data_IF_773381197749
#
_entry.id   IF_773381197749
#
_cell.length_a   1.000
_cell.length_b   1.000
_cell.length_c   1.000
_cell.angle_alpha   90.00
_cell.angle_beta   90.00
_cell.angle_gamma   90.00
#
_symmetry.space_group_name_H-M   'P 1'
#
loop_
_entity.id
_entity.type
_entity.pdbx_description
1 polymer ?
#
# COMPACT_ATOMS: atom_id res chain seq x y z
N UNK A 1 24.57 -28.55 -12.96
CA UNK A 1 24.87 -26.69 -12.55
C UNK A 1 24.07 -25.78 -13.04
N UNK A 2 22.73 -25.16 -12.28
CA UNK A 2 22.14 -24.60 -12.91
C UNK A 2 23.30 -22.94 -13.26
N UNK A 3 23.49 -22.39 -14.29
CA UNK A 3 24.13 -21.42 -14.73
C UNK A 3 24.51 -20.42 -13.66
N UNK A 4 25.38 -19.80 -13.58
CA UNK A 4 25.47 -18.61 -12.37
C UNK A 4 25.03 -17.53 -13.20
N UNK A 5 24.03 -17.07 -12.51
CA UNK A 5 23.12 -15.83 -13.72
C UNK A 5 24.14 -14.28 -13.34
N UNK A 6 23.92 -13.77 -14.58
CA UNK A 6 24.40 -12.59 -14.59
C UNK A 6 24.23 -11.23 -13.84
N UNK A 7 25.11 -10.67 -12.96
CA UNK A 7 24.61 -9.42 -11.61
C UNK A 7 24.91 -8.80 -12.33
N UNK A 8 23.73 -7.59 -12.10
CA UNK A 8 23.92 -6.76 -12.63
C UNK A 8 23.70 -5.65 -11.34
N UNK A 9 24.32 -4.54 -11.38
CA UNK A 9 23.98 -3.14 -9.96
C UNK A 9 23.49 -2.31 -10.01
N UNK A 10 22.36 -1.84 -9.67
CA UNK A 10 20.97 -1.30 -9.71
C UNK A 10 20.96 -0.05 -8.21
N UNK A 11 21.51 1.22 -9.07
CA UNK A 11 21.70 1.59 -7.66
C UNK A 11 20.10 2.42 -7.15
N UNK A 12 19.48 2.61 -5.83
CA UNK A 12 18.44 3.28 -5.50
C UNK A 12 18.79 4.56 -4.68
N UNK A 13 18.62 5.66 -5.55
CA UNK A 13 19.59 6.89 -4.97
C UNK A 13 18.57 7.52 -4.08
N UNK A 14 18.19 7.47 -3.39
CA UNK A 14 17.27 8.13 -2.46
C UNK A 14 17.07 8.73 -1.37
N UNK A 15 18.00 9.54 -0.84
CA UNK A 15 17.99 9.66 0.93
C UNK A 15 16.83 9.18 1.91
N UNK A 16 15.68 9.74 1.42
CA UNK A 16 14.79 9.05 2.30
C UNK A 16 13.72 8.55 1.28
N UNK A 17 13.30 7.36 1.55
CA UNK A 17 11.99 6.68 0.53
C UNK A 17 10.84 6.87 1.61
N UNK A 18 9.85 7.66 0.92
CA UNK A 18 8.84 8.12 1.50
C UNK A 18 7.27 7.87 1.48
N UNK A 19 6.44 7.79 1.48
CA UNK A 19 4.89 7.96 0.68
C UNK A 19 4.47 9.03 0.81
N UNK A 20 5.30 9.47 -0.38
CA UNK A 20 5.11 10.88 -1.42
C UNK A 20 5.64 10.54 -2.79
N UNK A 21 5.21 11.60 -3.24
CA UNK A 21 5.34 11.13 -4.96
C UNK A 21 7.14 11.08 -5.02
N UNK A 22 8.44 11.65 -4.28
CA UNK A 22 9.66 11.56 -4.58
C UNK A 22 10.07 10.09 -3.96
N UNK A 23 9.45 9.30 -3.16
CA UNK A 23 9.73 7.96 -2.48
C UNK A 23 9.11 7.28 -3.93
N UNK A 24 7.82 7.25 -4.10
CA UNK A 24 7.10 6.33 -5.18
C UNK A 24 7.89 6.55 -6.93
N UNK A 25 8.51 7.71 -7.03
CA UNK A 25 9.18 7.68 -8.46
C UNK A 25 10.80 7.22 -8.24
N UNK A 26 11.00 7.34 -7.29
CA UNK A 26 12.32 6.40 -7.20
C UNK A 26 11.53 5.57 -7.15
N UNK A 27 11.06 4.63 -6.35
CA UNK A 27 10.53 2.84 -6.99
C UNK A 27 10.05 2.80 -7.95
N UNK A 28 9.16 3.74 -8.52
CA UNK A 28 9.08 3.65 -10.47
C UNK A 28 10.37 3.76 -11.11
N UNK A 29 10.97 4.45 -10.77
CA UNK A 29 12.22 4.81 -11.51
C UNK A 29 13.23 3.59 -11.44
N UNK A 30 13.45 2.67 -9.93
CA UNK A 30 14.14 1.20 -10.00
C UNK A 30 13.02 0.46 -10.84
N UNK A 31 11.94 0.25 -11.25
CA UNK A 31 11.30 -0.92 -11.47
C UNK A 31 11.67 -0.26 -13.51
N UNK A 32 11.10 0.90 -13.44
CA UNK A 32 11.71 1.16 -15.49
C UNK A 32 13.17 0.51 -15.53
N UNK A 33 13.81 0.55 -14.39
CA UNK A 33 15.68 0.08 -14.86
C UNK A 33 15.96 -1.51 -14.68
N UNK A 34 14.85 -2.27 -14.52
CA UNK A 34 14.72 -3.85 -14.02
C UNK A 34 13.30 -4.59 -14.72
N UNK A 35 12.88 -3.77 -15.24
CA UNK A 35 11.33 -4.46 -15.80
C UNK A 35 11.70 -4.68 -17.62
N UNK A 36 13.12 -4.45 -17.85
CA UNK A 36 13.45 -5.25 -19.42
C UNK A 36 14.43 -6.30 -18.87
N UNK A 37 14.96 -6.69 -17.65
CA UNK A 37 15.57 -7.40 -17.80
C UNK A 37 15.34 -8.86 -17.68
N UNK A 38 16.47 -10.17 -18.17
CA UNK A 38 15.46 -11.83 -17.60
C UNK A 38 16.67 -12.05 -16.96
N UNK A 39 16.53 -13.58 -16.21
CA UNK A 39 17.60 -14.13 -15.95
C UNK A 39 18.78 -13.37 -15.65
N UNK A 40 18.83 -12.69 -14.56
CA UNK A 40 19.63 -11.93 -14.07
C UNK A 40 19.53 -11.87 -12.40
N UNK A 41 20.55 -11.80 -11.59
CA UNK A 41 21.32 -11.20 -10.77
C UNK A 41 20.87 -9.97 -10.13
N UNK A 42 19.68 -9.10 -9.44
CA UNK A 42 19.91 -8.04 -10.00
C UNK A 42 19.79 -7.28 -8.20
N UNK A 43 21.24 -6.54 -8.27
CA UNK A 43 21.98 -6.30 -6.73
C UNK A 43 21.22 -4.42 -6.70
N UNK A 44 20.07 -4.26 -5.72
CA UNK A 44 19.74 -3.27 -5.80
C UNK A 44 20.77 -2.51 -4.49
N UNK A 45 21.56 -1.95 -4.75
CA UNK A 45 22.62 -0.84 -4.37
C UNK A 45 21.51 0.42 -3.45
N UNK A 46 21.97 -0.11 -2.19
CA UNK A 46 20.81 0.86 -1.14
C UNK A 46 21.60 1.52 0.21
N UNK A 47 23.19 1.80 -0.61
CA UNK A 47 24.51 2.71 0.37
C UNK A 47 23.32 3.99 0.28
N UNK A 48 22.80 4.69 -0.75
CA UNK A 48 22.25 5.91 -0.76
C UNK A 48 21.31 6.14 0.09
N UNK A 49 20.41 5.02 0.80
CA UNK A 49 19.23 5.09 1.72
C UNK A 49 19.21 5.33 2.92
N UNK A 50 19.05 6.52 3.52
CA UNK A 50 19.04 6.62 4.43
C UNK A 50 18.56 6.27 5.68
N UNK A 51 16.75 6.65 4.81
CA UNK A 51 15.57 6.54 5.87
C UNK A 51 14.54 5.36 4.85
N UNK A 52 13.66 4.59 4.79
CA UNK A 52 12.94 3.92 4.29
C UNK A 52 11.49 3.77 5.44
N UNK A 53 10.10 4.84 4.69
CA UNK A 53 9.43 4.17 5.68
C UNK A 53 8.89 2.56 5.27
N UNK A 54 8.72 1.99 6.88
CA UNK A 54 8.74 0.49 6.98
C UNK A 54 7.81 -0.07 6.32
N UNK A 55 6.73 0.36 6.05
CA UNK A 55 5.52 0.19 4.77
C UNK A 55 6.11 0.14 3.62
N UNK A 56 7.03 0.83 2.92
CA UNK A 56 7.16 0.77 1.78
C UNK A 56 7.83 -0.93 1.50
N UNK A 57 8.08 -1.74 2.27
CA UNK A 57 8.61 -2.83 1.67
C UNK A 57 7.78 -3.82 1.34
N UNK A 58 6.33 -3.29 1.36
CA UNK A 58 5.37 -4.52 0.59
C UNK A 58 5.66 -3.77 -1.51
N UNK A 59 5.52 -2.41 -1.20
CA UNK A 59 5.76 -1.83 -2.57
C UNK A 59 7.53 -2.23 -3.57
N UNK A 60 8.47 -2.56 -2.60
CA UNK A 60 9.47 -2.97 -2.59
C UNK A 60 9.21 -4.31 -3.48
N UNK A 61 8.80 -5.50 -2.26
CA UNK A 61 8.56 -6.49 -2.93
C UNK A 61 7.61 -6.93 -3.83
N UNK A 62 7.02 -5.92 -4.03
CA UNK A 62 5.75 -5.99 -5.26
C UNK A 62 6.89 -6.19 -6.78
N UNK A 63 8.10 -5.15 -6.54
CA UNK A 63 8.57 -4.58 -8.21
C UNK A 63 9.35 -6.09 -7.91
N UNK A 64 10.44 -6.67 -6.78
CA UNK A 64 11.53 -7.48 -7.01
C UNK A 64 10.41 -9.09 -7.07
N UNK A 65 8.50 -9.05 -7.43
CA UNK A 65 8.47 -10.29 -7.27
C UNK A 65 7.97 -9.74 -8.64
N UNK A 66 7.27 -8.90 -9.55
CA UNK A 66 7.53 -8.44 -11.09
C UNK A 66 8.42 -8.97 -11.78
N UNK A 67 10.03 -8.38 -11.31
CA UNK A 67 11.00 -9.21 -11.97
C UNK A 67 11.57 -10.33 -11.57
N UNK A 68 10.77 -11.13 -10.89
CA UNK A 68 11.03 -13.07 -10.69
C UNK A 68 10.44 -13.89 -11.74
N UNK A 69 9.40 -12.99 -12.49
CA UNK A 69 8.41 -13.52 -13.07
C UNK A 69 9.11 -13.75 -14.95
N UNK A 70 10.31 -12.94 -14.78
CA UNK A 70 10.96 -13.05 -15.72
C UNK A 70 12.37 -13.49 -15.73
N UNK A 71 12.35 -14.12 -14.54
CA UNK A 71 13.58 -15.51 -13.72
C UNK A 71 14.70 -14.29 -13.11
N UNK A 72 14.05 -13.14 -13.10
CA UNK A 72 15.41 -12.64 -12.45
C UNK A 72 15.33 -13.02 -10.73
N UNK A 73 16.76 -12.66 -10.00
CA UNK A 73 16.61 -12.51 -8.57
C UNK A 73 17.12 -11.29 -8.15
N UNK A 74 16.44 -10.98 -7.33
CA UNK A 74 16.08 -9.45 -6.87
C UNK A 74 17.11 -9.32 -5.16
N UNK A 75 18.02 -9.09 -5.37
CA UNK A 75 18.90 -8.69 -3.57
C UNK A 75 19.08 -7.49 -3.65
N UNK A 76 19.15 -6.81 -2.01
CA UNK A 76 19.64 -5.43 -1.51
C UNK A 76 20.95 -5.90 -1.73
N UNK A 77 22.25 -4.56 -1.50
CA UNK A 77 23.33 -4.73 -1.07
C UNK A 77 23.28 -3.57 -0.48
N UNK A 78 24.42 -3.30 0.29
CA UNK A 78 25.21 -1.97 0.52
C UNK A 78 23.89 -1.10 2.24
N UNK A 79 22.82 -1.84 2.00
CA UNK A 79 22.04 -1.27 3.50
C UNK A 79 22.55 -0.60 4.48
N UNK A 80 21.85 0.22 4.93
CA UNK A 80 22.46 1.07 6.01
C UNK A 80 21.65 0.27 7.04
N UNK A 81 22.54 -0.11 8.53
CA UNK A 81 22.19 -0.88 9.85
C UNK A 81 20.55 -0.42 10.12
N UNK A 82 20.03 0.96 9.86
CA UNK A 82 18.68 1.47 10.21
C UNK A 82 18.22 0.48 9.30
N UNK A 83 18.00 1.01 8.09
CA UNK A 83 17.32 0.46 7.50
C UNK A 83 16.93 -1.01 7.25
N UNK A 84 18.53 -1.41 7.35
CA UNK A 84 18.47 -3.32 7.41
C UNK A 84 17.55 -4.04 8.54
N UNK A 85 17.81 -3.35 9.91
CA UNK A 85 17.09 -3.83 11.02
C UNK A 85 15.33 -3.30 10.78
N UNK A 86 15.20 -1.97 10.24
CA UNK A 86 13.35 -2.12 10.05
C UNK A 86 12.95 -3.36 8.74
N UNK A 87 13.82 -3.30 7.77
CA UNK A 87 13.39 -4.55 6.72
C UNK A 87 13.32 -5.83 7.42
N UNK A 88 14.56 -6.04 8.23
CA UNK A 88 14.63 -7.59 8.69
C UNK A 88 13.44 -7.69 9.65
N UNK A 89 13.27 -6.79 10.61
CA UNK A 89 12.10 -7.09 11.52
C UNK A 89 10.29 -7.28 11.08
N UNK A 90 10.36 -6.57 9.72
CA UNK A 90 9.57 -6.20 9.09
C UNK A 90 9.33 -7.71 8.12
N UNK A 91 10.57 -8.45 7.68
CA UNK A 91 10.54 -9.43 7.67
C UNK A 91 10.71 -9.49 6.00
N UNK A 92 11.05 -8.59 4.82
CA UNK A 92 11.33 -8.58 4.09
C UNK A 92 12.56 -9.03 3.60
N UNK A 93 13.77 -9.03 4.43
CA UNK A 93 14.73 -9.80 4.51
C UNK A 93 14.38 -11.18 5.56
N UNK A 94 14.88 -12.26 4.73
CA UNK A 94 14.66 -13.58 4.93
C UNK A 94 15.95 -13.89 6.39
N UNK A 95 17.18 -13.29 6.93
CA UNK A 95 17.04 -12.99 8.17
C UNK A 95 16.60 -12.45 9.44
N UNK A 96 15.38 -12.74 9.50
CA UNK A 96 14.53 -11.97 10.11
C UNK A 96 15.59 -11.35 11.42
N UNK A 97 15.34 -10.74 12.28
CA UNK A 97 15.00 -10.43 13.38
C UNK A 97 13.70 -9.69 14.67
N UNK A 98 13.87 -10.22 15.67
CA UNK A 98 13.08 -9.76 16.89
C UNK A 98 12.34 -8.73 16.52
N UNK A 99 10.96 -8.23 16.49
CA UNK A 99 10.46 -7.03 16.65
C UNK A 99 9.91 -6.75 18.15
N UNK A 100 11.02 -6.92 19.46
CA UNK A 100 10.43 -6.34 20.56
C UNK A 100 10.07 -5.16 20.63
N UNK A 101 9.81 -4.31 19.99
CA UNK A 101 9.28 -2.95 20.32
C UNK A 101 7.66 -3.07 19.64
N UNK A 102 7.44 -4.35 18.88
CA UNK A 102 6.04 -4.24 18.35
C UNK A 102 5.56 -3.47 17.67
N UNK A 103 6.61 -2.76 16.42
CA UNK A 103 6.03 -1.18 15.62
C UNK A 103 6.22 -2.08 14.39
N UNK A 104 6.40 -3.14 13.90
CA UNK A 104 6.58 -3.38 12.59
C UNK A 104 5.20 -4.51 12.16
N UNK A 105 4.01 -4.54 11.61
CA UNK A 105 3.45 -5.28 11.02
C UNK A 105 4.16 -6.00 9.76
N UNK A 106 4.08 -7.58 9.83
CA UNK A 106 5.08 -8.20 9.12
C UNK A 106 5.09 -8.39 7.69
N UNK A 107 5.65 -8.10 6.85
CA UNK A 107 5.31 -8.20 5.29
C UNK A 107 4.82 -9.75 4.97
N UNK A 108 3.41 -9.37 4.51
CA UNK A 108 2.68 -11.04 3.66
C UNK A 108 2.08 -10.63 2.61
N UNK A 109 2.40 -11.84 1.91
CA UNK A 109 1.84 -12.00 0.83
C UNK A 109 0.29 -12.71 0.82
N UNK A 110 -0.32 -12.63 0.17
CA UNK A 110 -2.13 -12.65 0.14
C UNK A 110 -2.65 -13.30 -1.56
N UNK A 111 -2.30 -14.61 -1.65
CA UNK A 111 -3.47 -14.88 -3.03
C UNK A 111 -4.74 -14.02 -3.27
N UNK A 112 -5.04 -13.50 -4.49
CA UNK A 112 -5.87 -13.42 -5.12
C UNK A 112 -7.67 -13.41 -4.29
N UNK A 113 -7.32 -14.64 -4.18
CA UNK A 113 -8.97 -15.30 -3.53
C UNK A 113 -8.88 -15.53 -1.84
N UNK A 114 -7.63 -15.09 -1.49
CA UNK A 114 -6.97 -14.98 0.11
C UNK A 114 -7.70 -13.76 1.05
N UNK A 115 -9.08 -13.73 0.89
CA UNK A 115 -9.55 -12.70 1.73
C UNK A 115 -9.81 -12.67 3.07
N UNK A 116 -9.81 -14.10 3.19
CA UNK A 116 -10.12 -14.37 4.99
C UNK A 116 -8.65 -14.22 5.41
N UNK A 117 -7.98 -15.03 5.13
CA UNK A 117 -6.69 -14.70 5.40
C UNK A 117 -5.95 -13.20 5.64
N UNK A 118 -6.16 -12.64 4.71
CA UNK A 118 -6.13 -10.94 4.62
C UNK A 118 -6.47 -10.24 6.22
N UNK A 119 -8.05 -10.35 6.04
CA UNK A 119 -9.19 -9.72 7.01
C UNK A 119 -8.42 -10.17 8.33
N UNK A 120 -8.31 -11.11 8.63
CA UNK A 120 -7.51 -11.81 9.94
C UNK A 120 -6.46 -11.18 10.29
N UNK A 121 -5.29 -11.28 9.35
CA UNK A 121 -4.04 -10.55 9.38
C UNK A 121 -4.56 -9.01 9.90
N UNK A 122 -5.14 -7.96 8.98
CA UNK A 122 -5.66 -6.70 9.24
C UNK A 122 -6.34 -6.82 10.76
N UNK A 123 -7.36 -7.90 11.17
CA UNK A 123 -7.72 -7.16 11.95
C UNK A 123 -6.56 -7.31 13.95
N UNK A 124 -5.80 -8.47 13.63
CA UNK A 124 -4.77 -8.99 14.26
C UNK A 124 -3.62 -7.81 14.35
N UNK A 125 -3.52 -6.99 12.94
CA UNK A 125 -1.76 -5.88 13.57
C UNK A 125 -2.77 -4.37 13.61
N UNK A 126 -3.73 -4.47 13.67
CA UNK A 126 -4.48 -3.09 13.00
C UNK A 126 -5.24 -2.95 14.64
N UNK A 127 -6.01 -4.34 15.40
CA UNK A 127 -6.54 -4.05 16.56
C UNK A 127 -5.67 -4.13 17.85
N UNK A 128 -4.95 -2.54 17.03
CA UNK A 128 -3.56 -2.37 18.58
C UNK A 128 -4.43 -0.97 19.65
N UNK A 129 -3.91 -1.12 20.59
CA UNK A 129 -4.47 -0.40 21.94
C UNK A 129 -4.00 1.57 21.11
N UNK A 130 -3.08 1.55 20.27
CA UNK A 130 -2.70 2.89 19.49
C UNK A 130 -3.29 3.62 18.63
N UNK A 131 -4.27 2.88 18.07
CA UNK A 131 -5.68 3.56 17.30
C UNK A 131 -6.23 4.16 18.22
N UNK A 132 -6.70 5.20 17.63
CA UNK A 132 -8.19 5.99 18.29
C UNK A 132 -9.65 4.56 18.65
N UNK A 133 -10.39 5.25 19.60
CA UNK A 133 -11.44 4.68 19.82
C UNK A 133 -12.47 4.73 18.87
N UNK A 134 -12.95 3.66 18.36
CA UNK A 134 -14.28 3.94 17.25
C UNK A 134 -15.45 3.00 18.20
N UNK A 135 -16.58 3.28 17.99
CA UNK A 135 -17.47 2.35 18.26
C UNK A 135 -17.44 0.93 17.98
N UNK A 136 -18.23 -0.32 18.21
CA UNK A 136 -18.40 -1.34 17.33
C UNK A 136 -18.77 -1.47 15.95
N UNK A 137 -19.80 -0.09 15.83
CA UNK A 137 -20.54 -0.26 14.52
C UNK A 137 -19.38 0.79 13.56
N UNK A 138 -18.69 1.56 13.90
CA UNK A 138 -18.08 2.04 13.17
C UNK A 138 -16.74 1.37 13.30
N UNK A 139 -16.04 0.45 13.78
CA UNK A 139 -14.88 -0.51 13.30
C UNK A 139 -14.89 -1.50 12.80
N UNK A 140 -16.39 -1.98 12.67
CA UNK A 140 -16.69 -3.01 11.88
C UNK A 140 -16.44 -2.65 10.57
N UNK A 141 -17.01 -0.81 9.70
CA UNK A 141 -17.14 -0.28 8.61
C UNK A 141 -15.52 0.33 8.56
N UNK A 142 -14.64 0.21 9.74
CA UNK A 142 -13.08 0.21 9.30
C UNK A 142 -12.89 -0.50 8.89
N UNK A 143 -12.91 -1.71 9.54
CA UNK A 143 -12.22 -3.37 8.43
C UNK A 143 -13.15 -3.62 7.45
N UNK A 144 -14.34 -3.34 7.23
CA UNK A 144 -15.02 -3.51 5.69
C UNK A 144 -14.21 -2.53 4.62
N UNK A 145 -13.71 -1.19 4.98
CA UNK A 145 -13.82 -0.56 3.92
C UNK A 145 -11.77 -1.09 3.87
N UNK A 146 -11.19 -1.79 5.12
CA UNK A 146 -9.99 -2.06 4.68
C UNK A 146 -9.84 -3.68 3.68
N UNK A 147 -10.65 -4.60 4.10
CA UNK A 147 -11.65 -5.82 3.18
C UNK A 147 -12.00 -4.96 1.86
N UNK A 148 -12.86 -4.17 1.92
CA UNK A 148 -12.53 -3.67 0.29
C UNK A 148 -11.27 -3.18 -0.65
N UNK A 149 -10.21 -2.64 0.19
CA UNK A 149 -8.99 -2.42 -0.73
C UNK A 149 -8.96 -3.25 -0.95
N UNK A 150 -8.69 -4.72 -0.40
CA UNK A 150 -7.61 -6.06 -0.58
C UNK A 150 -8.64 -6.16 -1.87
N UNK A 151 -9.67 -6.82 -1.61
CA UNK A 151 -10.85 -6.82 -3.02
C UNK A 151 -10.55 -6.37 -4.17
N UNK A 152 -10.55 -4.60 -4.00
CA UNK A 152 -10.02 -3.97 -5.01
C UNK A 152 -8.86 -4.39 -6.04
N UNK A 153 -8.16 -4.29 -5.36
CA UNK A 153 -6.54 -5.04 -5.31
C UNK A 153 -6.52 -6.15 -5.70
N UNK A 154 -7.30 -7.17 -5.52
CA UNK A 154 -7.30 -8.56 -5.52
C UNK A 154 -8.13 -8.82 -7.31
N UNK A 155 -8.97 -8.02 -7.01
CA UNK A 155 -9.90 -8.25 -8.16
C UNK A 155 -9.96 -7.62 -9.75
N UNK A 156 -9.08 -6.29 -9.57
CA UNK A 156 -9.22 -5.16 -10.68
C UNK A 156 -7.87 -5.74 -11.01
N UNK A 157 -6.53 -6.15 -10.20
CA UNK A 157 -5.78 -5.76 -10.78
C UNK A 157 -5.02 -7.00 -12.14
N UNK A 158 -5.89 -7.93 -11.51
CA UNK A 158 -5.51 -9.12 -13.08
C UNK A 158 -4.26 -9.75 -12.82
N UNK A 159 -3.58 -9.56 -11.39
CA UNK A 159 -1.94 -9.59 -11.07
C UNK A 159 -1.23 -10.68 -11.43
N UNK A 160 -0.98 -11.24 -11.97
CA UNK A 160 0.15 -12.36 -11.86
C UNK A 160 1.05 -13.23 -10.55
N UNK A 161 1.06 -11.56 -9.59
CA UNK A 161 1.75 -12.00 -8.45
C UNK A 161 0.91 -11.81 -7.57
N UNK A 162 0.82 -12.64 -6.20
CA UNK A 162 0.24 -11.81 -5.41
C UNK A 162 -0.15 -10.33 -4.45
N UNK A 163 -1.12 -9.99 -4.11
CA UNK A 163 -0.94 -8.99 -3.17
C UNK A 163 0.03 -8.68 -1.76
N UNK A 164 0.49 -7.61 -1.92
CA UNK A 164 1.56 -7.48 -1.16
C UNK A 164 1.14 -6.99 0.03
N UNK A 165 1.26 -7.22 1.69
CA UNK A 165 0.88 -5.83 2.72
C UNK A 165 1.88 -5.87 3.46
N UNK A 166 2.04 -4.38 4.56
CA UNK A 166 2.86 -3.99 5.29
C UNK A 166 2.63 -2.91 6.15
N UNK A 167 3.58 -2.94 6.90
CA UNK A 167 2.44 -1.78 8.18
C UNK A 167 3.48 -1.60 9.05
N UNK A 168 3.85 0.22 9.67
CA UNK A 168 4.31 0.29 10.13
C UNK A 168 3.95 1.32 11.43
N UNK A 169 4.00 1.54 12.88
CA UNK A 169 3.90 1.72 14.00
C UNK A 169 5.02 3.11 14.16
N UNK A 170 4.74 3.97 14.37
CA UNK A 170 5.97 5.34 14.47
C UNK A 170 5.78 5.87 15.64
N UNK A 171 6.74 5.18 17.29
CA UNK A 171 6.08 5.46 18.32
C UNK A 171 6.27 7.49 18.45
N UNK A 172 7.37 7.86 17.42
CA UNK A 172 7.84 9.33 17.57
C UNK A 172 6.69 9.95 17.56
N UNK A 173 6.73 10.16 15.88
CA UNK A 173 5.82 10.49 14.57
C UNK A 173 3.95 10.53 15.81
N UNK A 174 3.84 9.51 16.16
CA UNK A 174 2.18 9.04 17.28
C UNK A 174 1.56 8.59 15.62
N UNK A 175 2.30 7.73 14.49
CA UNK A 175 1.50 7.54 13.13
C UNK A 175 1.52 6.07 13.12
N UNK A 176 0.83 5.27 12.20
CA UNK A 176 0.54 4.13 11.84
C UNK A 176 0.30 4.72 10.22
N UNK A 177 1.49 3.46 9.78
CA UNK A 177 1.26 3.54 8.25
C UNK A 177 1.02 1.83 8.25
N UNK A 178 0.11 2.02 7.21
CA UNK A 178 -0.35 0.61 6.48
C UNK A 178 -0.60 0.41 5.10
N UNK A 179 -0.21 -0.16 4.29
CA UNK A 179 0.07 -0.24 2.96
C UNK A 179 -0.58 -1.79 2.50
N UNK A 180 -1.09 -1.56 1.42
CA UNK A 180 -1.50 -2.53 0.44
C UNK A 180 -0.64 -2.59 -1.13
N UNK A 181 -0.29 -3.27 -1.77
CA UNK A 181 0.05 -3.43 -2.86
C UNK A 181 -0.28 -4.65 -3.78
N UNK A 182 -0.75 -4.16 -5.04
CA UNK A 182 -0.84 -5.24 -6.13
C UNK A 182 0.31 -4.75 -7.30
N UNK A 183 0.76 -6.00 -7.89
CA UNK A 183 1.37 -6.14 -9.10
C UNK A 183 0.63 -6.01 -10.64
N UNK A 184 -0.40 -5.57 -10.45
CA UNK A 184 -1.57 -6.07 -11.89
C UNK A 184 -1.56 -5.11 -12.61
N UNK A 185 -3.12 -4.55 -12.84
CA UNK A 185 -3.53 -3.56 -14.16
C UNK A 185 -3.85 -2.26 -12.82
N UNK A 186 -3.01 -1.28 -13.30
CA UNK A 186 -3.45 -0.25 -12.72
C UNK A 186 -5.02 0.44 -12.90
N UNK A 187 -5.44 1.44 -12.07
CA UNK A 187 -6.30 1.88 -11.60
C UNK A 187 -6.96 3.11 -13.77
N UNK A 188 -5.65 3.65 -14.04
CA UNK A 188 -6.34 3.94 -15.33
C UNK A 188 -5.95 2.96 -16.08
N UNK A 189 -5.47 1.52 -16.46
CA UNK A 189 -5.37 0.89 -16.83
C UNK A 189 -6.65 0.06 -17.13
N UNK A 190 -7.49 0.23 -16.21
CA UNK A 190 -9.08 -0.27 -15.97
C UNK A 190 -9.59 0.54 -16.48
N UNK A 191 -10.17 1.77 -16.24
CA UNK A 191 -10.02 2.59 -16.46
C UNK A 191 -10.70 2.60 -18.34
N UNK A 192 -9.48 2.58 -18.69
CA UNK A 192 -9.16 2.62 -20.50
C UNK A 192 -9.95 1.73 -20.75
N UNK A 193 -9.62 0.22 -20.14
CA UNK A 193 -10.46 -1.17 -20.95
C UNK A 193 -11.93 -0.60 -20.37
N UNK A 194 -12.61 0.12 -20.01
CA UNK A 194 -14.32 0.34 -19.59
C UNK A 194 -13.84 1.31 -20.89
N UNK A 195 -13.61 1.95 -21.30
CA UNK A 195 -13.94 2.97 -22.22
C UNK A 195 -13.96 4.53 -21.63
N UNK A 196 -13.64 4.30 -20.15
CA UNK A 196 -13.49 5.58 -19.64
C UNK A 196 -12.08 6.52 -19.57
N UNK A 197 -11.74 7.25 -20.56
CA UNK A 197 -10.40 8.39 -20.74
C UNK A 197 -10.41 9.10 -19.51
N UNK A 198 -9.27 9.52 -18.86
CA UNK A 198 -9.17 11.08 -18.33
C UNK A 198 -7.69 11.17 -18.77
N UNK A 199 -7.62 12.36 -18.10
CA UNK A 199 -6.61 13.88 -18.97
C UNK A 199 -5.26 13.27 -18.16
N UNK A 200 -5.11 12.42 -17.08
CA UNK A 200 -3.58 11.96 -16.63
C UNK A 200 -3.94 10.37 -15.84
N UNK A 201 -2.95 10.06 -15.03
CA UNK A 201 -3.12 8.99 -14.52
C UNK A 201 -3.55 9.22 -13.11
N UNK A 202 -3.10 10.20 -12.63
CA UNK A 202 -3.65 11.02 -11.60
C UNK A 202 -5.27 11.40 -11.32
N UNK A 203 -5.78 12.03 -12.24
CA UNK A 203 -7.34 12.23 -12.86
C UNK A 203 -8.23 10.83 -12.69
N UNK A 204 -7.31 9.41 -13.18
CA UNK A 204 -8.21 8.61 -13.36
C UNK A 204 -8.42 7.81 -11.66
N UNK A 205 -7.54 8.11 -11.01
CA UNK A 205 -7.15 7.95 -9.47
C UNK A 205 -8.80 8.59 -9.32
N UNK A 206 -8.33 10.10 -9.13
CA UNK A 206 -9.52 10.44 -8.51
C UNK A 206 -10.76 10.66 -9.33
N UNK A 207 -11.12 10.55 -10.17
CA UNK A 207 -12.38 9.95 -11.06
C UNK A 207 -13.17 8.86 -9.70
N UNK A 208 -11.97 7.61 -10.07
CA UNK A 208 -12.20 6.38 -8.97
C UNK A 208 -12.39 6.61 -7.40
N UNK A 209 -11.87 7.76 -6.80
CA UNK A 209 -11.94 7.79 -5.68
C UNK A 209 -13.59 8.36 -5.22
N UNK A 210 -14.12 9.22 -6.39
CA UNK A 210 -15.21 10.16 -6.04
C UNK A 210 -16.75 9.28 -5.90
N UNK A 211 -17.31 9.55 -4.77
CA UNK A 211 -18.49 9.28 -4.72
C UNK A 211 -19.30 8.35 -6.39
N UNK A 212 -19.89 7.06 -5.92
CA UNK A 212 -20.64 6.38 -7.22
C UNK A 212 -19.94 5.75 -8.31
N UNK A 213 -18.60 6.36 -8.37
CA UNK A 213 -17.99 5.77 -9.74
C UNK A 213 -17.69 4.31 -9.53
N UNK A 214 -18.08 3.59 -10.39
CA UNK A 214 -17.74 1.81 -10.22
C UNK A 214 -17.23 1.65 -11.89
N UNK A 215 -16.32 0.59 -12.28
CA UNK A 215 -16.20 -0.14 -13.61
C UNK A 215 -17.12 -1.50 -14.00
N UNK A 216 -17.77 -1.66 -12.04
CA UNK A 216 -18.54 -2.80 -12.28
C UNK A 216 -19.69 -2.72 -13.53
N UNK A 217 -20.24 -3.49 -14.44
CA UNK A 217 -21.44 -3.48 -14.77
C UNK A 217 -22.34 -4.64 -14.07
N UNK A 218 -23.08 -4.23 -12.93
CA UNK A 218 -23.96 -5.45 -12.42
C UNK A 218 -23.87 -5.51 -10.81
N UNK A 219 -22.72 -4.95 -10.44
CA UNK A 219 -22.74 -5.15 -8.97
C UNK A 219 -22.25 -4.06 -8.11
N UNK A 220 -22.69 -3.03 -6.87
CA UNK A 220 -22.73 -2.67 -5.92
C UNK A 220 -21.04 -1.40 -6.17
N UNK A 221 -21.47 -0.03 -6.36
CA UNK A 221 -20.71 0.78 -6.66
C UNK A 221 -20.24 0.49 -5.04
N UNK A 222 -18.52 1.07 -5.43
CA UNK A 222 -17.63 1.47 -4.27
C UNK A 222 -17.49 1.60 -3.24
N UNK A 223 -18.78 2.17 -2.59
CA UNK A 223 -19.85 3.65 -2.58
C UNK A 223 -19.65 3.34 -0.78
N UNK A 224 -19.36 2.50 0.21
CA UNK A 224 -19.76 2.34 1.52
C UNK A 224 -18.87 2.25 2.63
N UNK A 225 -17.59 1.22 1.84
CA UNK A 225 -16.34 0.73 3.21
C UNK A 225 -15.28 1.81 2.36
N UNK A 226 -15.22 2.13 1.38
CA UNK A 226 -14.53 2.93 1.41
C UNK A 226 -14.78 4.59 1.52
N UNK A 227 -16.13 4.62 1.75
CA UNK A 227 -15.99 6.36 1.86
C UNK A 227 -16.36 6.59 3.41
N UNK A 228 -16.71 5.65 4.28
CA UNK A 228 -16.23 5.59 5.77
C UNK A 228 -14.91 5.12 6.20
N UNK A 229 -14.08 4.66 5.74
CA UNK A 229 -12.89 4.68 5.85
C UNK A 229 -11.91 6.23 5.36
N UNK A 230 -12.22 6.92 4.71
CA UNK A 230 -12.05 8.18 3.67
C UNK A 230 -12.58 9.01 5.03
N UNK A 231 -13.62 9.04 5.53
CA UNK A 231 -13.85 9.99 6.06
C UNK A 231 -13.39 10.17 7.36
N UNK A 232 -13.50 8.76 8.03
CA UNK A 232 -12.70 8.27 9.27
C UNK A 232 -10.92 9.04 9.44
N UNK A 233 -10.51 8.43 8.30
CA UNK A 233 -8.72 9.47 8.08
C UNK A 233 -8.90 10.54 8.05
N UNK A 234 -9.74 11.24 7.33
CA UNK A 234 -10.30 12.50 7.27
C UNK A 234 -10.65 13.37 8.56
N UNK A 235 -10.92 12.35 9.34
CA UNK A 235 -11.44 13.27 10.04
C UNK A 235 -10.25 13.13 11.49
N UNK A 236 -9.58 12.06 11.69
CA UNK A 236 -8.31 11.57 12.56
C UNK A 236 -7.26 12.74 12.20
N UNK A 237 -7.53 13.28 10.44
CA UNK A 237 -6.48 13.73 10.81
C UNK A 237 -4.91 13.03 10.22
N UNK A 238 -5.29 11.91 9.72
CA UNK A 238 -4.61 10.88 8.88
C UNK A 238 -4.62 11.46 7.47
N UNK A 239 -3.72 10.29 6.58
CA UNK A 239 -3.95 10.34 4.84
C UNK A 239 -3.83 9.50 4.41
N UNK A 240 -4.86 9.24 3.59
CA UNK A 240 -4.83 8.27 1.89
C UNK A 240 -3.94 8.14 1.26
N UNK A 241 -2.78 7.81 0.45
CA UNK A 241 -2.41 8.18 -0.60
C UNK A 241 -2.02 6.72 -1.72
N UNK A 242 -2.32 7.02 -2.41
CA UNK A 242 -2.84 5.69 -4.08
C UNK A 242 -2.14 6.34 -5.11
N UNK A 243 -0.92 5.10 -5.70
CA UNK A 243 -0.38 5.39 -6.69
C UNK A 243 -0.33 4.81 -7.70
N UNK A 244 -1.13 5.10 -8.80
CA UNK A 244 -1.21 3.67 -9.49
C UNK A 244 -0.72 3.90 -11.06
N UNK A 245 -0.54 3.52 -12.05
CA UNK A 245 0.89 4.12 -13.63
C UNK A 245 1.67 5.25 -12.77
N UNK A 246 1.54 6.28 -13.65
CA UNK A 246 2.49 7.41 -13.20
C UNK A 246 1.51 8.12 -12.39
N UNK A 247 0.29 7.93 -11.78
CA UNK A 247 -0.52 9.02 -10.71
C UNK A 247 -0.05 8.66 -9.51
N UNK A 248 -0.17 9.53 -8.58
CA UNK A 248 -0.17 9.80 -7.24
C UNK A 248 -1.54 10.68 -6.89
N UNK A 249 -2.71 10.12 -6.15
CA UNK A 249 -3.51 10.87 -5.44
C UNK A 249 -3.07 11.00 -3.65
N UNK A 250 -3.88 11.68 -2.77
CA UNK A 250 -3.36 12.29 -1.72
C UNK A 250 -4.46 12.66 -1.02
N UNK A 251 -5.16 11.93 0.01
CA UNK A 251 -6.28 12.57 1.13
C UNK A 251 -5.58 12.81 2.10
N UNK A 252 -5.75 14.75 2.74
CA UNK A 252 -5.67 14.95 3.88
C UNK A 252 -6.63 15.65 4.59
N UNK A 253 -7.46 15.02 5.52
CA UNK A 253 -8.80 15.93 5.76
C UNK A 253 -9.62 15.81 4.98
N UNK A 254 -10.03 16.60 4.09
CA UNK A 254 -11.28 17.41 2.96
C UNK A 254 -10.64 17.65 1.92
N UNK A 255 -9.00 17.76 1.91
CA UNK A 255 -7.97 18.18 0.75
C UNK A 255 -7.49 17.27 0.09
N UNK A 256 -7.83 17.26 -1.39
CA UNK A 256 -7.18 16.39 -2.17
C UNK A 256 -5.98 16.98 -2.98
N UNK A 257 -4.96 16.41 -2.93
CA UNK A 257 -3.48 16.53 -3.91
C UNK A 257 -3.34 15.21 -4.79
N UNK A 258 -3.23 16.06 -6.18
CA UNK A 258 -2.16 15.27 -6.84
C UNK A 258 -0.82 15.17 -7.65
N UNK A 259 -0.43 13.86 -7.86
CA UNK A 259 1.16 14.48 -8.17
C UNK A 259 1.37 13.01 -9.31
N UNK A 260 2.53 13.36 -9.76
CA UNK A 260 2.99 12.78 -11.17
C UNK A 260 4.12 12.32 -11.03
N UNK A 261 4.43 10.78 -11.13
CA UNK A 261 5.53 10.38 -11.42
C UNK A 261 6.13 10.34 -12.29
N UNK A 262 7.44 10.24 -11.97
CA UNK A 262 8.55 10.14 -13.70
C UNK A 262 8.51 8.79 -14.34
N UNK A 263 8.15 7.96 -13.95
CA UNK A 263 7.56 6.47 -14.21
C UNK A 263 6.82 5.95 -13.97
N UNK A 264 5.78 4.64 -14.74
CA UNK A 264 5.08 4.37 -13.87
C UNK A 264 5.03 3.37 -13.11
N UNK A 265 4.57 3.58 -12.01
CA UNK A 265 4.27 1.99 -10.98
C UNK A 265 3.52 1.32 -11.39
N UNK A 266 4.21 -0.18 -11.33
CA UNK A 266 3.53 -1.12 -12.03
C UNK A 266 2.66 -2.11 -11.00
N UNK A 267 1.50 -1.52 -10.20
CA UNK A 267 0.26 -1.83 -10.36
C UNK A 267 -0.41 -0.34 -9.35
N UNK A 268 -0.89 -1.31 -8.20
CA UNK A 268 -1.44 -0.17 -7.31
C UNK A 268 -1.18 0.16 -6.01
N UNK A 269 -0.43 1.04 -5.71
CA UNK A 269 -0.14 0.88 -3.52
C UNK A 269 -1.01 1.76 -3.17
N UNK A 270 -1.67 1.54 -2.12
CA UNK A 270 -2.86 2.27 -1.33
C UNK A 270 -2.03 1.88 -0.07
N UNK A 271 -1.55 3.55 0.88
CA UNK A 271 -1.07 3.74 1.80
C UNK A 271 -2.37 4.15 3.15
N UNK A 272 -2.75 4.13 4.04
CA UNK A 272 -3.00 4.71 5.00
C UNK A 272 -2.63 5.11 6.16
N UNK A 273 -2.54 6.05 6.33
CA UNK A 273 -1.85 6.47 7.69
C UNK A 273 -2.67 7.05 8.76
N UNK A 274 -2.69 6.29 9.93
CA UNK A 274 -3.45 6.79 10.99
C UNK A 274 -2.61 7.63 11.86
N UNK A 275 -3.69 8.53 12.59
CA UNK A 275 -2.95 9.57 13.63
C UNK A 275 -3.41 8.79 14.93
N UNK A 276 -2.52 8.55 15.49
CA UNK A 276 -2.61 7.70 16.78
C UNK A 276 -2.44 8.34 18.12
N UNK A 277 -2.08 9.78 18.00
CA UNK A 277 -2.00 10.86 18.88
C UNK A 277 -3.62 11.19 19.23
N UNK A 278 -4.45 10.96 18.17
CA UNK A 278 -5.55 11.47 18.75
C UNK A 278 -6.22 10.75 19.66
N UNK A 279 -7.44 11.28 20.42
CA UNK A 279 -8.04 10.59 21.86
C UNK A 279 -9.66 10.69 21.55
N UNK A 280 -9.62 11.15 20.47
CA UNK A 280 -11.41 11.07 20.14
C UNK A 280 -12.24 9.45 19.93
N UNK A 281 -12.98 9.41 20.38
CA UNK A 281 -13.68 8.80 20.64
C UNK A 281 -14.71 8.57 18.89
N UNK A 282 -14.39 7.62 17.69
CA UNK A 282 -15.21 8.19 16.47
C UNK A 282 -16.69 6.97 16.69
N UNK A 283 -17.73 7.66 15.95
CA UNK A 283 -18.77 6.63 15.64
C UNK A 283 -19.23 7.16 14.61
N UNK A 284 -20.16 6.16 13.63
CA UNK A 284 -21.26 6.83 12.96
C UNK A 284 -22.35 7.76 13.11
N UNK A 285 -22.44 8.68 12.08
CA UNK A 285 -23.27 9.94 12.17
C UNK A 285 -25.09 8.58 11.89
N UNK A 286 -25.48 8.95 12.80
CA UNK A 286 -26.79 8.59 13.47
C UNK A 286 -26.67 6.78 13.58
N UNK A 287 -26.03 6.25 14.49
CA UNK A 287 -26.12 4.90 14.84
C UNK A 287 -28.02 4.85 15.49
N UNK A 288 -28.70 3.58 15.34
CA UNK A 288 -29.32 3.00 16.08
C UNK A 288 -29.90 3.98 17.20
N UNK A 289 -30.91 4.29 17.49
CA UNK A 289 -31.52 5.29 18.73
C UNK A 289 -31.52 3.94 19.62
N UNK A 290 -31.16 4.13 20.79
CA UNK A 290 -31.77 3.34 22.30
C UNK A 290 -33.08 3.00 22.05
N UNK A 291 -33.89 3.99 21.09
CA UNK A 291 -35.77 3.96 20.99
C UNK A 291 -36.08 3.20 19.92
N UNK A 292 -35.22 2.27 19.31
CA UNK A 292 -35.26 1.24 18.18
C UNK A 292 -35.36 -0.18 18.60
N UNK A 293 -34.59 -0.20 19.83
CA UNK A 293 -34.40 -2.11 20.37
C UNK A 293 -34.86 -2.43 21.51
N UNK A 294 -36.55 -1.77 21.73
CA UNK A 294 -37.50 -1.97 22.70
C UNK A 294 -38.91 -2.20 21.61
#
# INVERSE_FOLDING_TARGET
>A
MPGELEAIVVALNAPRLRSDVSGFSQLAQLHSRIEKLADKEIRVDMSGVEWMDGHLASAFLILARRASIFGNVVRCMNTRPAVKNVLQRNGLFRNRIEDRTKTTMPVRQFALDAAVEFSQYARQHLGRRELPQMSPALENKFYEGIDELFANSALHSKAPIPVVVCGQFYPRTKLLDFCIVDGGRTIPGSLREAGIVRSSDAAAIDWAMAPGNTTRRGDIPGGLGSKVLRDFIGVNGGKITIVSGAGLWMQTGKGVTQGRLTHPFPGTSVVLEINTSDKNLYDLVGGPKAEEIW
#
